data_IF_717136638236
#
_entry.id   IF_717136638236
#
_cell.length_a   1.000
_cell.length_b   1.000
_cell.length_c   1.000
_cell.angle_alpha   90.00
_cell.angle_beta   90.00
_cell.angle_gamma   90.00
#
_symmetry.space_group_name_H-M   'P 1'
#
loop_
_entity.id
_entity.type
_entity.pdbx_description
1 polymer ?
#
# COMPACT_ATOMS: atom_id res chain seq x y z
N UNK A 1 46.67 39.83 12.23
CA UNK A 1 47.97 41.30 11.24
C UNK A 1 47.67 40.85 9.83
N UNK A 2 47.20 41.72 9.00
CA UNK A 2 47.62 42.51 7.98
C UNK A 2 47.15 41.89 6.88
N UNK A 3 45.92 42.83 6.40
CA UNK A 3 45.98 43.18 5.06
C UNK A 3 45.95 43.33 3.43
N UNK A 4 45.62 43.88 2.97
CA UNK A 4 45.76 43.60 1.33
C UNK A 4 44.65 43.25 0.53
N UNK A 5 43.67 44.49 0.33
CA UNK A 5 43.55 45.38 -0.55
C UNK A 5 43.07 44.91 -2.24
N UNK A 6 41.68 45.26 -2.41
CA UNK A 6 40.78 45.39 -3.35
C UNK A 6 41.58 46.28 -4.44
N UNK A 7 41.50 45.85 -5.58
CA UNK A 7 41.00 47.17 -7.07
C UNK A 7 40.49 46.60 -7.71
N UNK A 8 39.31 47.43 -7.67
CA UNK A 8 38.48 46.70 -9.28
C UNK A 8 38.66 47.79 -10.60
N UNK A 9 37.65 47.11 -11.27
CA UNK A 9 37.44 47.11 -12.77
C UNK A 9 36.00 47.36 -13.14
N UNK A 10 36.04 48.63 -13.49
CA UNK A 10 34.51 49.27 -13.87
C UNK A 10 34.62 48.52 -15.53
N UNK A 11 33.55 48.31 -16.07
CA UNK A 11 33.40 48.03 -17.46
C UNK A 11 31.72 48.51 -17.61
N UNK A 12 31.69 49.30 -18.48
CA UNK A 12 30.28 49.80 -18.35
C UNK A 12 28.97 48.78 -19.17
N UNK A 13 28.04 48.87 -18.40
CA UNK A 13 27.28 47.65 -19.45
C UNK A 13 25.60 48.77 -19.91
N UNK A 14 25.81 48.59 -21.08
CA UNK A 14 25.05 49.07 -21.49
C UNK A 14 23.49 48.42 -20.98
N UNK A 15 22.28 49.61 -21.27
CA UNK A 15 21.03 48.98 -20.49
C UNK A 15 20.10 48.23 -21.61
N UNK A 16 20.01 46.45 -21.48
CA UNK A 16 19.25 46.16 -22.20
C UNK A 16 17.90 46.79 -21.65
N UNK A 17 17.33 46.64 -23.03
CA UNK A 17 15.83 47.44 -22.92
C UNK A 17 14.94 45.91 -22.25
N UNK A 18 14.40 45.89 -21.55
CA UNK A 18 13.48 45.01 -20.44
C UNK A 18 12.44 45.30 -21.89
N UNK A 19 12.13 44.14 -22.71
CA UNK A 19 10.82 43.98 -23.31
C UNK A 19 9.78 43.63 -21.85
N UNK A 20 8.96 44.52 -21.35
CA UNK A 20 7.81 44.35 -21.16
C UNK A 20 6.94 43.00 -22.04
N UNK A 21 7.61 41.83 -21.40
CA UNK A 21 6.18 40.81 -21.76
C UNK A 21 5.36 41.08 -21.46
N UNK A 22 3.54 41.24 -21.98
CA UNK A 22 2.34 41.43 -21.54
C UNK A 22 2.34 40.45 -20.30
N UNK A 23 1.46 41.04 -19.31
CA UNK A 23 1.26 40.31 -17.96
C UNK A 23 0.07 38.89 -19.01
N UNK A 24 0.66 37.91 -18.19
CA UNK A 24 -0.32 36.75 -18.36
C UNK A 24 -1.38 36.93 -17.99
N UNK A 25 -2.51 37.29 -19.35
CA UNK A 25 -4.20 37.26 -18.93
C UNK A 25 -4.48 36.41 -17.68
N UNK A 26 -5.14 36.57 -16.95
CA UNK A 26 -6.02 35.86 -15.61
C UNK A 26 -6.99 35.02 -17.04
N UNK A 27 -6.15 33.69 -17.13
CA UNK A 27 -7.15 31.76 -17.35
C UNK A 27 -8.14 32.27 -17.15
N UNK A 28 -9.40 32.63 -17.90
CA UNK A 28 -11.04 32.65 -16.97
C UNK A 28 -11.30 31.01 -16.82
N UNK A 29 -10.58 31.01 -15.04
CA UNK A 29 -10.43 29.88 -14.40
C UNK A 29 -12.10 29.60 -14.18
N UNK A 30 -12.39 28.61 -14.75
CA UNK A 30 -13.65 27.54 -14.46
C UNK A 30 -15.05 28.13 -14.97
N UNK A 31 -15.69 26.98 -15.47
CA UNK A 31 -17.09 26.99 -15.15
C UNK A 31 -17.69 27.35 -13.89
N UNK A 32 -18.92 27.96 -13.82
CA UNK A 32 -19.41 27.89 -12.35
C UNK A 32 -19.18 26.73 -11.56
N UNK A 33 -18.62 26.40 -10.18
CA UNK A 33 -18.06 25.94 -9.92
C UNK A 33 -19.73 24.63 -9.44
N UNK A 34 -19.84 23.78 -10.42
CA UNK A 34 -20.51 22.81 -10.24
C UNK A 34 -20.59 22.06 -9.10
N UNK A 35 -21.45 22.08 -8.02
CA UNK A 35 -21.95 21.71 -6.95
C UNK A 35 -21.46 19.90 -6.57
N UNK A 36 -20.01 19.66 -6.72
CA UNK A 36 -19.50 18.88 -6.70
C UNK A 36 -19.34 18.09 -5.56
N UNK A 37 -19.94 16.60 -5.06
CA UNK A 37 -19.93 16.12 -4.09
C UNK A 37 -18.59 16.22 -3.12
N UNK A 38 -18.95 16.20 -1.97
CA UNK A 38 -17.55 16.66 -1.27
C UNK A 38 -17.74 15.38 -0.11
N UNK A 39 -16.45 14.64 -0.09
CA UNK A 39 -15.94 13.77 0.79
C UNK A 39 -14.68 14.71 1.95
N UNK A 40 -14.62 13.91 3.63
CA UNK A 40 -13.49 13.85 4.33
C UNK A 40 -13.14 12.77 4.65
N UNK A 41 -11.64 12.63 4.26
CA UNK A 41 -11.38 11.30 4.70
C UNK A 41 -10.04 11.24 5.55
N UNK A 42 -10.21 10.87 6.93
CA UNK A 42 -9.39 10.65 8.37
C UNK A 42 -8.13 9.90 7.93
N UNK A 43 -7.37 10.00 7.52
CA UNK A 43 -6.13 9.31 7.39
C UNK A 43 -5.39 8.51 9.09
N UNK A 44 -5.05 7.53 9.27
CA UNK A 44 -4.14 6.92 10.26
C UNK A 44 -3.11 7.42 10.24
N UNK A 45 -2.61 7.47 8.83
CA UNK A 45 -1.03 7.50 9.03
C UNK A 45 -0.76 8.08 7.59
N UNK A 46 0.88 8.95 7.42
CA UNK A 46 1.33 9.05 6.02
C UNK A 46 3.05 7.49 5.70
N UNK A 47 1.88 6.38 5.94
CA UNK A 47 2.98 5.48 5.65
C UNK A 47 2.58 4.70 4.45
N UNK A 48 3.00 3.27 4.08
CA UNK A 48 2.41 2.49 3.05
C UNK A 48 0.60 2.77 2.97
N UNK A 49 0.16 2.42 4.35
CA UNK A 49 -1.33 1.86 4.08
C UNK A 49 -2.14 3.18 4.16
N UNK A 50 -1.69 4.32 4.47
CA UNK A 50 -2.15 5.92 4.74
C UNK A 50 -2.06 6.17 2.92
N UNK A 51 -0.92 5.84 2.40
CA UNK A 51 -1.15 6.71 1.10
C UNK A 51 -1.65 5.25 0.19
N UNK A 52 -1.85 4.19 0.42
CA UNK A 52 -2.08 3.10 -0.55
C UNK A 52 -3.73 2.99 -0.91
N UNK A 53 -4.39 3.05 0.46
CA UNK A 53 -5.80 3.10 0.85
C UNK A 53 -6.29 4.67 0.68
N UNK A 54 -5.72 5.71 0.95
CA UNK A 54 -6.73 7.13 1.41
C UNK A 54 -5.80 8.10 0.46
N UNK A 55 -4.66 8.35 0.69
CA UNK A 55 -4.00 9.42 -0.07
C UNK A 55 -4.08 9.39 -1.41
N UNK A 56 -3.35 8.19 -2.08
CA UNK A 56 -3.46 8.21 -3.62
C UNK A 56 -4.69 7.84 -4.30
N UNK A 57 -6.21 7.28 -3.44
CA UNK A 57 -6.94 7.80 -4.07
C UNK A 57 -7.82 9.12 -4.16
N UNK A 58 -7.57 9.97 -2.64
CA UNK A 58 -7.87 11.24 -2.72
C UNK A 58 -7.56 11.78 -4.04
N UNK A 59 -6.17 12.00 -3.88
CA UNK A 59 -5.18 12.58 -5.06
C UNK A 59 -5.64 12.06 -6.72
N UNK A 60 -6.35 11.25 -7.07
CA UNK A 60 -6.59 10.33 -7.87
C UNK A 60 -8.11 11.07 -7.94
N UNK A 61 -8.85 11.06 -7.11
CA UNK A 61 -10.63 11.40 -7.65
C UNK A 61 -10.36 12.67 -7.55
N UNK A 62 -9.36 13.47 -6.87
CA UNK A 62 -9.47 14.93 -7.27
C UNK A 62 -9.43 15.23 -8.37
N UNK A 63 -8.49 14.35 -9.26
CA UNK A 63 -7.81 14.45 -10.64
C UNK A 63 -8.79 13.99 -11.37
N UNK A 64 -10.20 13.14 -10.95
CA UNK A 64 -10.62 12.48 -11.85
C UNK A 64 -11.93 13.99 -12.16
N UNK A 65 -11.98 14.93 -11.09
CA UNK A 65 -13.33 15.89 -11.23
C UNK A 65 -14.56 15.73 -10.83
N UNK A 66 -14.97 14.33 -10.82
CA UNK A 66 -16.33 14.58 -10.68
C UNK A 66 -16.51 14.42 -9.09
N UNK A 67 -15.75 14.95 -7.88
CA UNK A 67 -16.06 15.17 -6.46
C UNK A 67 -14.64 15.49 -6.30
N UNK A 68 -14.50 16.47 -4.73
CA UNK A 68 -14.10 16.93 -3.78
C UNK A 68 -13.64 16.27 -2.65
N UNK A 69 -12.16 15.30 -2.68
CA UNK A 69 -11.99 14.98 -1.29
C UNK A 69 -11.28 15.86 -0.30
N UNK A 70 -11.20 15.67 0.69
CA UNK A 70 -9.96 16.37 1.84
C UNK A 70 -9.66 15.46 2.49
N UNK A 71 -8.55 15.88 2.74
CA UNK A 71 -7.65 14.55 3.92
C UNK A 71 -7.24 15.35 4.75
N UNK A 72 -7.24 14.72 6.11
CA UNK A 72 -6.51 15.01 7.43
C UNK A 72 -6.08 13.82 8.13
N UNK A 73 -5.23 14.13 9.29
CA UNK A 73 -5.08 13.45 10.02
C UNK A 73 -6.04 13.92 11.47
N UNK A 74 -6.11 15.23 11.42
CA UNK A 74 -6.75 15.87 12.00
C UNK A 74 -8.24 15.83 12.37
N UNK A 75 -9.07 15.30 13.97
CA UNK A 75 -9.98 14.92 14.07
C UNK A 75 -10.52 16.29 14.66
N UNK A 76 -11.92 16.94 14.17
CA UNK A 76 -12.39 18.24 14.64
C UNK A 76 -14.01 17.75 14.97
N UNK A 77 -13.97 18.35 16.59
CA UNK A 77 -15.54 18.87 16.68
C UNK A 77 -16.23 19.66 16.28
N UNK A 78 -15.83 20.24 15.74
CA UNK A 78 -16.13 21.71 15.09
C UNK A 78 -17.37 21.06 13.95
N UNK A 79 -18.81 21.45 14.07
CA UNK A 79 -20.00 20.78 12.71
C UNK A 79 -19.92 22.06 11.74
N UNK A 80 -19.17 23.31 11.83
CA UNK A 80 -19.51 23.41 10.16
C UNK A 80 -18.48 22.59 9.65
N UNK A 81 -17.34 22.24 9.93
CA UNK A 81 -16.11 21.46 8.77
C UNK A 81 -17.37 20.28 8.25
N UNK A 82 -18.42 19.98 8.41
CA UNK A 82 -19.23 18.56 8.02
C UNK A 82 -20.24 19.37 7.33
N UNK A 83 -20.45 20.62 7.25
CA UNK A 83 -21.60 21.32 6.37
C UNK A 83 -21.26 20.62 4.55
N UNK A 84 -22.44 20.18 3.79
CA UNK A 84 -22.50 19.84 2.55
C UNK A 84 -21.63 18.79 2.04
N UNK A 85 -20.53 17.56 3.15
CA UNK A 85 -19.90 16.31 3.47
C UNK A 85 -21.51 15.54 3.10
N UNK A 86 -20.88 14.48 1.85
CA UNK A 86 -21.77 13.64 1.79
C UNK A 86 -21.38 12.12 2.15
N UNK A 87 -20.05 11.93 2.47
CA UNK A 87 -19.56 10.88 2.94
C UNK A 87 -18.31 11.11 3.70
N UNK A 88 -18.07 10.47 5.00
CA UNK A 88 -16.78 10.57 5.73
C UNK A 88 -16.03 9.16 6.00
N UNK A 89 -14.64 8.73 5.25
CA UNK A 89 -14.05 7.74 5.57
C UNK A 89 -12.65 8.02 6.34
N UNK A 90 -12.73 6.81 7.54
CA UNK A 90 -11.90 6.92 8.53
C UNK A 90 -10.98 5.59 8.21
N UNK A 91 -9.69 6.00 8.63
CA UNK A 91 -9.16 4.74 8.76
C UNK A 91 -8.24 4.26 9.56
N UNK A 92 -8.78 2.65 10.00
CA UNK A 92 -8.26 1.81 11.22
C UNK A 92 -8.37 2.89 11.95
N UNK A 93 -8.93 3.44 12.74
CA UNK A 93 -8.80 3.98 14.15
C UNK A 93 -9.74 3.35 14.83
N UNK A 94 -8.60 2.78 15.89
CA UNK A 94 -8.79 1.90 16.97
C UNK A 94 -8.94 1.96 18.59
N UNK A 95 -9.05 3.29 19.04
CA UNK A 95 -8.15 3.76 20.32
C UNK A 95 -9.61 3.72 20.93
N UNK A 96 -10.04 3.95 22.39
CA UNK A 96 -11.18 4.66 23.18
C UNK A 96 -11.52 5.72 23.07
N UNK A 97 -10.34 6.88 22.38
CA UNK A 97 -10.57 8.34 22.34
C UNK A 97 -11.32 8.13 20.75
N UNK A 98 -10.61 7.60 19.70
CA UNK A 98 -11.09 7.78 18.46
C UNK A 98 -12.72 7.23 18.54
N UNK A 99 -12.96 6.21 18.90
CA UNK A 99 -14.46 5.46 19.40
C UNK A 99 -15.36 6.95 19.94
N UNK A 100 -14.91 7.42 21.06
CA UNK A 100 -16.05 8.69 21.46
C UNK A 100 -15.96 9.72 20.36
N UNK A 101 -14.92 10.13 19.56
CA UNK A 101 -15.15 10.83 18.60
C UNK A 101 -15.88 10.39 17.25
N UNK A 102 -15.73 9.27 17.07
CA UNK A 102 -17.28 8.39 15.83
C UNK A 102 -18.40 8.48 16.27
N UNK A 103 -18.52 8.09 17.52
CA UNK A 103 -19.96 8.24 18.49
C UNK A 103 -20.41 9.64 18.09
N UNK A 104 -19.72 11.20 18.49
CA UNK A 104 -20.35 12.38 18.26
C UNK A 104 -20.43 12.45 16.85
N UNK A 105 -19.62 11.83 15.50
CA UNK A 105 -19.44 11.59 14.63
C UNK A 105 -20.85 10.99 13.99
N UNK A 106 -21.05 10.32 14.15
CA UNK A 106 -22.42 9.37 14.07
C UNK A 106 -23.84 10.35 14.20
N UNK A 107 -23.83 11.25 15.64
CA UNK A 107 -24.86 12.33 15.45
C UNK A 107 -24.65 13.12 14.92
N UNK A 108 -23.62 13.63 14.05
CA UNK A 108 -23.10 14.64 13.31
C UNK A 108 -24.43 14.46 11.84
N UNK A 109 -23.74 12.95 11.63
CA UNK A 109 -23.95 12.04 10.56
C UNK A 109 -25.76 11.81 10.21
N UNK A 110 -26.39 11.63 11.17
CA UNK A 110 -27.91 11.47 11.64
C UNK A 110 -28.24 12.77 11.14
N UNK A 111 -27.93 13.65 11.58
CA UNK A 111 -28.60 15.14 11.99
C UNK A 111 -28.20 15.83 10.31
N UNK A 112 -27.28 15.15 9.31
CA UNK A 112 -26.81 15.93 8.29
C UNK A 112 -27.13 15.39 7.17
N UNK A 113 -27.24 13.75 7.10
CA UNK A 113 -27.34 13.16 6.44
C UNK A 113 -26.11 12.77 5.65
N UNK A 114 -25.45 12.30 5.88
CA UNK A 114 -23.76 12.32 5.17
C UNK A 114 -23.69 10.67 6.14
N UNK A 115 -22.80 9.54 5.12
CA UNK A 115 -22.31 8.84 5.09
C UNK A 115 -21.11 8.39 5.72
N UNK A 116 -20.71 7.58 6.76
CA UNK A 116 -19.72 6.64 7.94
C UNK A 116 -19.24 5.60 6.85
N UNK A 117 -17.66 5.82 6.11
CA UNK A 117 -17.31 5.00 6.08
C UNK A 117 -16.21 4.59 6.11
N UNK A 118 -15.53 3.22 7.09
CA UNK A 118 -14.92 2.57 7.94
C UNK A 118 -13.60 1.75 6.73
N UNK A 119 -12.67 2.25 6.97
CA UNK A 119 -11.46 1.90 6.37
C UNK A 119 -10.77 0.66 6.89
N UNK A 120 -10.29 -0.16 6.44
CA UNK A 120 -9.38 -1.53 7.23
C UNK A 120 -8.73 -1.84 6.09
N UNK A 121 -7.11 -2.39 6.11
CA UNK A 121 -6.68 -3.08 5.24
C UNK A 121 -5.57 -4.23 6.16
N UNK A 122 -6.33 -4.12 6.99
CA UNK A 122 -5.31 -5.95 8.22
C UNK A 122 -5.75 -5.96 9.11
N UNK A 123 -5.89 -7.56 9.93
CA UNK A 123 -6.08 -7.39 10.55
C UNK A 123 -6.51 -6.83 11.71
N UNK A 124 -7.17 -6.04 12.93
CA UNK A 124 -7.82 -5.36 14.03
C UNK A 124 -7.62 -6.32 15.30
N UNK A 125 -8.66 -7.29 15.30
CA UNK A 125 -8.25 -8.47 16.47
C UNK A 125 -7.09 -9.28 16.67
N UNK A 126 -6.46 -9.24 17.88
CA UNK A 126 -5.15 -9.42 18.38
C UNK A 126 -5.39 -11.37 18.26
N UNK A 127 -6.22 -11.21 18.72
CA UNK A 127 -6.49 -13.25 18.29
C UNK A 127 -5.86 -13.83 17.23
N UNK A 128 -6.47 -12.64 16.29
CA UNK A 128 -6.00 -13.84 14.75
C UNK A 128 -4.36 -12.54 13.93
N UNK A 129 -4.20 -11.73 15.24
CA UNK A 129 -2.64 -11.45 14.78
C UNK A 129 -1.30 -12.07 15.32
N UNK A 130 -0.59 -12.92 14.44
CA UNK A 130 0.25 -13.65 15.04
C UNK A 130 1.48 -13.50 15.90
N UNK A 131 2.04 -14.09 16.72
CA UNK A 131 2.96 -13.64 17.97
C UNK A 131 4.11 -13.15 17.11
N UNK A 132 4.82 -13.31 16.07
CA UNK A 132 5.73 -12.99 15.24
C UNK A 132 5.45 -11.42 15.05
N UNK A 133 4.83 -10.99 14.98
CA UNK A 133 4.17 -9.94 14.30
C UNK A 133 4.37 -8.94 15.50
N UNK A 134 5.29 -8.05 15.30
CA UNK A 134 6.09 -6.80 15.97
C UNK A 134 4.95 -5.87 16.11
N UNK A 135 3.68 -5.74 15.84
CA UNK A 135 2.79 -4.23 15.59
C UNK A 135 1.35 -5.68 16.61
N UNK A 136 1.59 -6.10 17.11
CA UNK A 136 0.64 -6.97 17.83
C UNK A 136 -0.08 -6.40 18.83
N UNK A 137 1.28 -5.81 19.51
CA UNK A 137 0.93 -4.89 20.80
C UNK A 137 -0.10 -3.54 21.11
N UNK A 138 -0.27 -3.63 19.69
CA UNK A 138 -1.16 -2.48 19.47
C UNK A 138 -2.37 -2.55 19.69
N UNK A 139 -2.88 -3.74 19.70
CA UNK A 139 -4.00 -4.78 19.78
C UNK A 139 -4.28 -5.39 20.50
N UNK A 140 -3.47 -4.88 21.94
CA UNK A 140 -3.51 -6.34 23.52
C UNK A 140 -4.29 -5.73 24.13
N UNK A 141 -4.70 -4.32 24.07
CA UNK A 141 -5.52 -4.11 25.08
C UNK A 141 -7.61 -4.06 24.76
N UNK A 142 -7.89 -5.10 26.01
CA UNK A 142 -9.25 -5.35 25.53
C UNK A 142 -10.38 -4.16 25.15
N UNK A 143 -9.99 -2.95 25.43
CA UNK A 143 -10.68 -1.10 25.13
C UNK A 143 -10.66 -1.25 23.84
N UNK A 144 -9.13 -1.37 23.23
CA UNK A 144 -8.83 -1.28 22.01
C UNK A 144 -9.54 -2.14 20.63
N UNK A 145 -10.14 -3.67 20.97
CA UNK A 145 -10.69 -4.53 20.56
C UNK A 145 -12.45 -4.13 20.41
N UNK A 146 -12.74 -3.89 21.67
CA UNK A 146 -14.01 -3.18 21.85
C UNK A 146 -14.18 -2.09 21.05
N UNK A 147 -13.51 -1.00 21.33
CA UNK A 147 -13.31 -0.39 20.39
C UNK A 147 -13.43 0.02 18.79
N UNK A 148 -12.44 -1.11 18.39
CA UNK A 148 -12.71 -1.60 17.13
C UNK A 148 -13.80 -1.87 16.57
N UNK A 149 -13.98 -3.23 16.85
CA UNK A 149 -15.66 -3.33 16.86
C UNK A 149 -16.41 -2.80 16.68
N UNK A 150 -16.86 -1.89 17.85
CA UNK A 150 -17.88 -0.84 17.86
C UNK A 150 -17.86 -0.02 16.67
N UNK A 151 -16.62 0.36 16.39
CA UNK A 151 -16.31 1.47 15.06
C UNK A 151 -16.93 0.74 13.72
N UNK A 152 -16.64 -0.03 13.89
CA UNK A 152 -17.05 -1.12 12.44
C UNK A 152 -18.37 -1.10 12.71
N UNK A 153 -19.02 -1.47 13.37
CA UNK A 153 -20.54 -1.75 13.07
C UNK A 153 -21.55 -0.38 13.46
N UNK A 154 -20.37 1.40 13.81
CA UNK A 154 -21.21 2.06 14.02
C UNK A 154 -20.90 2.89 12.52
N UNK A 155 -20.51 2.02 11.03
CA UNK A 155 -20.27 2.90 10.01
C UNK A 155 -20.87 2.25 8.92
N UNK A 156 -21.35 3.22 8.00
CA UNK A 156 -22.44 2.55 7.36
C UNK A 156 -22.06 1.88 5.88
N UNK A 157 -20.61 1.51 6.06
CA UNK A 157 -19.98 1.02 5.35
C UNK A 157 -18.57 0.58 5.79
N UNK A 158 -18.17 -0.67 5.27
CA UNK A 158 -16.79 -0.57 5.77
C UNK A 158 -15.96 -1.41 4.26
N UNK A 159 -15.11 -0.87 3.82
CA UNK A 159 -13.89 -0.63 2.45
C UNK A 159 -12.45 -2.10 3.35
N UNK A 160 -12.66 -3.01 2.15
CA UNK A 160 -11.45 -3.99 3.04
C UNK A 160 -10.71 -4.37 1.37
N UNK A 161 -9.36 -4.59 1.56
CA UNK A 161 -8.90 -5.17 0.56
C UNK A 161 -8.96 -6.27 -0.64
N UNK A 162 -9.24 -7.25 0.21
CA UNK A 162 -9.47 -8.54 -0.53
C UNK A 162 -11.25 -9.47 -0.30
N UNK A 163 -11.71 -10.21 -0.84
CA UNK A 163 -12.47 -10.96 -0.52
C UNK A 163 -12.62 -11.69 0.83
N UNK A 164 -11.53 -12.59 1.15
CA UNK A 164 -11.00 -13.11 2.22
C UNK A 164 -11.28 -12.31 3.56
N UNK A 165 -10.63 -11.31 3.43
CA UNK A 165 -11.24 -10.05 4.95
C UNK A 165 -12.60 -9.87 4.49
N UNK A 166 -13.09 -9.49 3.37
CA UNK A 166 -14.50 -8.99 3.70
C UNK A 166 -15.52 -10.14 4.69
N UNK A 167 -15.11 -11.84 3.78
CA UNK A 167 -15.89 -12.87 5.11
C UNK A 167 -15.34 -12.48 6.21
N UNK A 168 -14.30 -12.65 6.84
CA UNK A 168 -13.39 -12.53 7.89
C UNK A 168 -14.39 -11.49 8.88
N UNK A 169 -14.18 -10.02 8.43
CA UNK A 169 -15.05 -9.04 9.12
C UNK A 169 -16.38 -8.95 9.20
N UNK A 170 -16.86 -9.62 7.89
CA UNK A 170 -18.34 -9.94 7.70
C UNK A 170 -18.69 -11.32 9.09
N UNK A 171 -18.30 -12.06 9.36
CA UNK A 171 -18.20 -12.79 10.43
C UNK A 171 -17.82 -12.99 11.97
N UNK A 172 -16.69 -12.15 12.43
CA UNK A 172 -16.27 -11.60 13.28
C UNK A 172 -17.25 -10.56 13.64
N UNK A 173 -18.06 -9.61 13.09
CA UNK A 173 -18.34 -8.34 13.38
C UNK A 173 -20.16 -8.14 12.97
N UNK A 174 -20.88 -9.01 11.98
CA UNK A 174 -22.00 -9.00 11.87
C UNK A 174 -22.21 -8.32 10.71
N UNK A 175 -21.25 -7.43 10.45
CA UNK A 175 -21.62 -6.69 9.32
C UNK A 175 -21.51 -7.00 8.05
N UNK A 176 -22.95 -6.84 7.26
CA UNK A 176 -22.75 -7.42 5.54
C UNK A 176 -22.64 -6.59 4.68
N UNK A 177 -22.19 -5.25 5.25
CA UNK A 177 -22.01 -3.97 4.33
C UNK A 177 -20.47 -3.72 4.22
N UNK A 178 -19.87 -4.97 3.43
CA UNK A 178 -18.43 -4.92 2.80
C UNK A 178 -18.36 -4.39 1.72
N UNK A 179 -17.73 -3.91 1.15
CA UNK A 179 -17.08 -3.41 -0.40
C UNK A 179 -15.41 -3.99 -0.38
N UNK A 180 -15.05 -4.67 -1.18
CA UNK A 180 -13.95 -5.00 -1.71
C UNK A 180 -13.30 -4.05 -2.41
N UNK A 181 -12.33 -3.32 -2.21
CA UNK A 181 -11.68 -2.07 -2.72
C UNK A 181 -10.08 -2.58 -2.91
N UNK A 182 -9.38 -3.12 -3.99
CA UNK A 182 -8.17 -3.74 -3.78
C UNK A 182 -7.44 -2.50 -3.87
N UNK A 183 -5.90 -2.76 -3.22
CA UNK A 183 -4.56 -2.23 -3.82
C UNK A 183 -4.94 -1.74 -5.29
N UNK A 184 -4.94 -0.37 -5.71
CA UNK A 184 -4.44 0.06 -6.47
C UNK A 184 -3.68 0.96 -7.11
N UNK A 185 -2.01 0.17 -7.70
CA UNK A 185 -1.31 1.28 -8.05
C UNK A 185 -1.43 2.61 -8.46
N UNK A 186 -1.01 3.70 -8.39
CA UNK A 186 -1.00 5.41 -9.22
C UNK A 186 0.34 4.87 -10.42
N UNK A 187 -0.57 5.44 -11.93
CA UNK A 187 0.11 5.34 -12.74
C UNK A 187 1.65 6.09 -12.67
N UNK A 188 1.35 7.31 -11.95
CA UNK A 188 2.44 8.22 -12.26
C UNK A 188 3.83 8.05 -11.00
N UNK A 189 3.34 7.13 -10.38
CA UNK A 189 4.19 6.61 -9.48
C UNK A 189 4.78 4.97 -9.77
N UNK A 190 3.97 4.04 -10.47
CA UNK A 190 4.68 2.86 -11.35
C UNK A 190 4.32 2.97 -12.59
N UNK A 191 4.09 3.33 -13.15
CA UNK A 191 3.39 2.99 -14.62
C UNK A 191 4.77 3.37 -15.28
N UNK A 192 5.65 4.39 -15.20
CA UNK A 192 6.75 4.29 -15.91
C UNK A 192 8.08 3.61 -15.43
N UNK A 193 7.37 2.58 -14.79
CA UNK A 193 9.32 1.43 -13.99
C UNK A 193 9.25 0.54 -15.17
N UNK A 194 8.23 0.10 -15.95
CA UNK A 194 8.41 -1.26 -17.19
C UNK A 194 8.69 -0.68 -17.94
N UNK A 195 10.11 -1.31 -18.00
CA UNK A 195 11.68 -0.74 -19.37
C UNK A 195 11.87 -2.19 -19.71
N UNK A 196 11.35 -3.02 -20.72
CA UNK A 196 11.98 -4.22 -21.65
C UNK A 196 12.83 -4.25 -21.50
N UNK A 197 13.85 -3.04 -22.25
CA UNK A 197 15.23 -3.26 -22.74
C UNK A 197 15.96 -3.34 -21.13
N UNK A 198 15.60 -2.50 -19.71
CA UNK A 198 16.54 -2.39 -18.98
C UNK A 198 16.08 -3.97 -18.39
N UNK A 199 14.83 -4.79 -17.92
CA UNK A 199 14.74 -5.78 -17.74
C UNK A 199 15.37 -6.60 -18.59
N UNK A 200 15.56 -6.70 -19.91
CA UNK A 200 16.51 -7.58 -20.58
C UNK A 200 18.04 -7.54 -20.45
N UNK A 201 18.43 -6.10 -19.79
CA UNK A 201 19.54 -6.02 -20.16
C UNK A 201 20.13 -6.67 -18.49
N UNK A 202 19.41 -6.69 -17.70
CA UNK A 202 19.27 -7.32 -16.23
C UNK A 202 19.92 -8.17 -16.13
N UNK A 203 19.04 -9.40 -17.28
CA UNK A 203 18.22 -10.41 -17.64
C UNK A 203 19.93 -11.02 -18.22
N UNK A 204 20.49 -10.20 -19.02
CA UNK A 204 21.90 -10.40 -19.94
C UNK A 204 22.96 -10.60 -18.80
N UNK A 205 23.08 -9.58 -18.19
CA UNK A 205 24.13 -9.32 -17.10
C UNK A 205 24.38 -10.35 -16.16
N UNK A 206 23.35 -11.40 -15.63
CA UNK A 206 23.19 -12.87 -15.16
C UNK A 206 24.00 -13.54 -15.64
N UNK A 207 23.44 -13.66 -17.12
CA UNK A 207 23.85 -14.88 -18.34
C UNK A 207 25.10 -14.74 -18.90
N UNK A 208 25.41 -13.49 -19.01
CA UNK A 208 26.69 -13.00 -19.78
C UNK A 208 28.13 -13.13 -19.06
N UNK A 209 28.33 -12.16 -17.87
CA UNK A 209 28.82 -12.05 -17.02
C UNK A 209 28.91 -13.33 -15.93
N UNK A 210 28.26 -14.26 -16.10
CA UNK A 210 28.56 -15.55 -14.87
C UNK A 210 27.67 -14.81 -13.75
N UNK A 211 27.04 -13.87 -13.45
CA UNK A 211 27.27 -13.16 -11.69
C UNK A 211 25.84 -14.11 -11.62
N UNK A 212 25.74 -14.11 -10.22
CA UNK A 212 24.20 -14.66 -9.44
C UNK A 212 23.06 -13.97 -10.14
N UNK A 213 22.04 -14.60 -10.37
CA UNK A 213 20.52 -13.70 -10.24
C UNK A 213 20.18 -13.42 -8.94
N UNK A 214 19.92 -12.22 -8.58
CA UNK A 214 19.51 -10.80 -7.80
C UNK A 214 18.57 -11.39 -7.17
N UNK A 215 17.68 -12.08 -6.38
CA UNK A 215 15.87 -12.60 -6.00
C UNK A 215 16.07 -11.30 -4.79
N UNK A 216 14.99 -10.57 -4.76
CA UNK A 216 14.58 -9.74 -4.22
C UNK A 216 13.34 -10.22 -2.87
N UNK A 217 13.47 -9.79 -1.77
CA UNK A 217 11.84 -9.97 -1.21
C UNK A 217 12.32 -8.29 -0.74
N UNK A 218 11.21 -7.63 -0.32
CA UNK A 218 10.52 -6.07 -0.09
C UNK A 218 9.76 -6.39 1.06
N UNK A 219 9.63 -5.59 2.38
CA UNK A 219 8.85 -5.99 3.32
C UNK A 219 9.17 -5.96 4.62
N UNK A 220 8.56 -5.06 5.37
CA UNK A 220 8.91 -4.66 6.85
C UNK A 220 8.92 -5.68 8.11
N UNK A 221 9.55 -5.51 9.14
CA UNK A 221 9.30 -6.43 10.29
C UNK A 221 8.15 -7.24 10.64
N UNK A 222 7.27 -6.67 10.11
CA UNK A 222 5.98 -6.98 10.81
C UNK A 222 5.26 -8.84 10.05
N UNK A 223 6.66 -9.61 9.34
CA UNK A 223 6.75 -10.22 8.82
C UNK A 223 7.61 -11.47 9.20
N UNK A 224 8.66 -10.50 10.23
CA UNK A 224 9.76 -11.57 10.94
C UNK A 224 9.34 -12.06 12.11
N UNK A 225 10.12 -12.61 13.19
CA UNK A 225 9.76 -12.75 14.50
C UNK A 225 11.34 -12.07 14.87
N UNK A 226 11.52 -10.65 14.58
CA UNK A 226 12.47 -9.95 15.31
C UNK A 226 12.94 -9.74 16.73
N UNK A 227 11.55 -10.24 17.83
CA UNK A 227 12.50 -10.43 19.07
C UNK A 227 12.06 -11.61 19.49
N UNK A 228 12.14 -12.60 18.64
CA UNK A 228 12.28 -14.19 18.56
C UNK A 228 11.00 -14.54 19.94
N UNK A 229 9.78 -14.48 19.94
CA UNK A 229 8.62 -14.23 20.29
C UNK A 229 7.78 -15.68 20.18
N UNK A 230 8.36 -16.70 18.49
CA UNK A 230 7.22 -17.00 18.44
C UNK A 230 8.20 -18.12 18.06
N UNK A 231 9.35 -18.64 18.32
CA UNK A 231 10.39 -19.62 17.76
C UNK A 231 10.75 -19.21 16.66
N UNK A 232 10.78 -18.25 15.94
CA UNK A 232 10.92 -18.24 14.57
C UNK A 232 9.87 -18.78 13.75
N UNK A 233 8.56 -18.68 14.11
CA UNK A 233 7.84 -18.93 13.38
C UNK A 233 6.95 -18.22 12.60
N UNK A 234 7.83 -17.30 11.39
CA UNK A 234 7.67 -16.40 10.92
C UNK A 234 7.34 -16.78 9.80
N UNK A 235 6.92 -15.77 8.55
CA UNK A 235 6.46 -15.78 7.31
C UNK A 235 7.46 -16.64 6.64
N UNK A 236 8.80 -16.99 7.13
CA UNK A 236 10.04 -17.04 6.24
C UNK A 236 10.25 -18.34 6.72
N UNK A 237 10.13 -18.84 7.60
CA UNK A 237 10.38 -20.34 8.70
C UNK A 237 10.16 -21.62 7.45
N UNK A 238 9.50 -21.55 6.57
CA UNK A 238 9.73 -22.85 5.59
C UNK A 238 10.01 -22.88 4.54
N UNK A 239 11.21 -21.59 4.07
CA UNK A 239 11.70 -21.15 3.01
C UNK A 239 13.17 -20.68 3.55
N UNK A 240 13.50 -20.81 4.70
CA UNK A 240 14.73 -19.67 5.12
C UNK A 240 16.30 -20.95 4.87
N UNK A 241 15.80 -22.43 5.34
CA UNK A 241 16.84 -23.35 4.98
C UNK A 241 17.26 -23.55 3.62
N UNK A 242 16.35 -22.94 2.29
CA UNK A 242 16.44 -23.40 1.41
C UNK A 242 17.13 -22.05 0.71
N UNK A 243 17.24 -20.73 1.49
CA UNK A 243 17.88 -19.51 1.05
C UNK A 243 18.94 -19.77 1.49
N UNK A 244 19.49 -20.41 3.00
CA UNK A 244 20.76 -20.62 3.39
C UNK A 244 21.62 -21.24 3.15
N UNK A 245 20.85 -22.58 1.74
CA UNK A 245 21.51 -23.32 1.38
C UNK A 245 22.00 -22.74 -0.14
N UNK A 246 21.18 -21.70 -0.62
CA UNK A 246 21.47 -21.29 -1.97
C UNK A 246 21.87 -19.65 -2.17
N UNK A 247 22.57 -19.05 -1.09
CA UNK A 247 23.47 -18.16 -1.30
C UNK A 247 24.41 -18.69 -2.25
N UNK A 248 24.63 -19.39 -2.41
CA UNK A 248 25.98 -19.82 -3.68
C UNK A 248 25.60 -19.78 -5.04
N UNK A 249 23.86 -19.74 -5.61
CA UNK A 249 23.24 -19.75 -6.22
C UNK A 249 22.75 -18.83 -7.12
N UNK A 250 21.88 -17.87 -5.76
CA UNK A 250 21.56 -16.44 -5.95
C UNK A 250 21.86 -15.21 -5.02
N UNK A 251 22.28 -14.52 -5.64
CA UNK A 251 22.37 -12.81 -4.34
C UNK A 251 20.92 -12.92 -3.91
N UNK A 252 21.00 -13.00 -2.79
CA UNK A 252 19.67 -12.64 -2.02
C UNK A 252 19.80 -11.09 -1.74
N UNK A 253 18.50 -10.48 -1.99
CA UNK A 253 18.55 -9.03 -1.28
C UNK A 253 17.30 -8.91 -0.33
N UNK A 254 17.50 -7.68 0.29
CA UNK A 254 16.40 -7.76 1.41
C UNK A 254 16.38 -6.21 1.84
N UNK A 255 14.80 -5.95 1.19
CA UNK A 255 14.77 -4.23 1.36
C UNK A 255 13.58 -4.59 2.81
N UNK A 256 14.15 -3.42 3.67
CA UNK A 256 13.15 -3.19 5.09
C UNK A 256 13.63 -4.11 5.72
N UNK A 257 13.40 -5.24 6.38
CA UNK A 257 14.01 -5.90 7.05
C UNK A 257 13.92 -7.53 6.49
N UNK A 258 14.59 -8.37 7.23
CA UNK A 258 14.95 -9.83 6.91
C UNK A 258 15.06 -10.55 8.40
N UNK A 259 14.81 -12.26 8.43
CA UNK A 259 14.98 -12.89 9.48
C UNK A 259 15.71 -13.25 10.11
N UNK A 260 16.01 -13.28 11.15
CA UNK A 260 16.90 -13.23 12.23
C UNK A 260 18.24 -14.00 12.40
N UNK A 261 17.84 -15.69 11.81
CA UNK A 261 18.70 -16.37 11.33
C UNK A 261 19.37 -16.49 10.16
N UNK A 262 18.82 -15.55 8.94
CA UNK A 262 20.03 -14.60 8.35
C UNK A 262 20.94 -13.49 8.49
N UNK A 263 21.00 -13.18 10.12
CA UNK A 263 21.69 -11.84 10.55
C UNK A 263 22.68 -12.38 10.20
N UNK A 264 23.74 -13.53 10.28
CA UNK A 264 25.08 -13.65 9.95
C UNK A 264 25.80 -13.49 8.66
N UNK A 265 24.68 -14.06 7.74
CA UNK A 265 24.85 -13.94 6.42
C UNK A 265 24.75 -11.98 5.72
N UNK A 266 23.87 -11.80 6.39
CA UNK A 266 24.00 -10.32 6.33
C UNK A 266 25.12 -9.33 6.41
N UNK A 267 25.71 -9.86 7.57
CA UNK A 267 27.05 -8.69 8.43
C UNK A 267 27.62 -9.05 7.59
N UNK A 268 28.58 -10.57 6.59
CA UNK A 268 29.30 -10.96 6.10
C UNK A 268 29.19 -10.72 4.88
N UNK A 269 28.15 -9.70 4.59
CA UNK A 269 27.74 -9.74 2.79
C UNK A 269 27.10 -10.62 2.00
N UNK A 270 27.40 -11.96 2.49
CA UNK A 270 26.84 -12.99 1.37
C UNK A 270 25.02 -12.62 0.89
N UNK A 271 24.38 -11.68 1.68
CA UNK A 271 22.98 -11.67 1.78
C UNK A 271 23.22 -10.25 1.80
N UNK A 272 22.48 -9.52 0.45
CA UNK A 272 22.44 -7.84 0.64
C UNK A 272 21.05 -7.17 1.26
N UNK A 273 21.83 -6.21 1.96
CA UNK A 273 20.28 -6.24 2.48
C UNK A 273 20.47 -4.22 2.41
N UNK A 274 19.27 -3.55 2.58
CA UNK A 274 18.84 -2.37 1.94
C UNK A 274 17.70 -1.90 3.59
N UNK A 275 18.05 -0.83 4.19
CA UNK A 275 16.84 -0.20 5.11
C UNK A 275 15.61 0.40 4.31
N UNK A 276 14.47 0.19 4.96
CA UNK A 276 13.43 0.31 3.98
C UNK A 276 13.83 1.60 3.77
N UNK A 277 13.27 2.19 2.67
CA UNK A 277 13.07 3.15 2.24
C UNK A 277 12.13 4.28 1.91
N UNK A 278 11.74 5.14 1.78
CA UNK A 278 10.73 6.08 1.69
C UNK A 278 9.41 5.74 0.44
N UNK A 279 8.35 5.62 0.78
CA UNK A 279 7.33 5.31 -0.03
C UNK A 279 7.71 5.51 -1.62
N UNK A 280 8.16 7.04 -1.80
CA UNK A 280 8.35 7.21 -3.17
C UNK A 280 9.65 6.82 -3.95
N UNK A 281 10.56 6.73 -2.47
CA UNK A 281 11.96 6.09 -3.54
C UNK A 281 11.62 4.98 -3.41
N UNK A 282 10.74 4.00 -2.85
CA UNK A 282 11.15 2.69 -3.15
C UNK A 282 10.96 2.29 -4.83
N UNK A 283 10.65 2.49 -6.09
CA UNK A 283 10.44 2.02 -7.19
C UNK A 283 11.66 2.50 -7.47
N UNK A 284 12.64 3.20 -7.39
CA UNK A 284 13.96 3.86 -8.23
C UNK A 284 14.80 2.92 -7.44
N UNK A 285 14.67 2.46 -5.99
CA UNK A 285 15.75 1.57 -5.20
C UNK A 285 15.59 -0.05 -6.00
N UNK A 286 14.47 -0.63 -5.86
CA UNK A 286 14.37 -1.66 -6.64
C UNK A 286 14.85 -1.65 -8.04
N UNK A 287 14.57 -0.83 -8.72
CA UNK A 287 15.29 -0.68 -9.90
C UNK A 287 16.43 -0.46 -10.19
N UNK A 288 17.17 0.05 -8.78
CA UNK A 288 18.51 0.95 -9.16
C UNK A 288 19.41 -0.77 -8.61
N UNK A 289 18.83 -1.76 -7.71
CA UNK A 289 18.76 -3.24 -7.24
C UNK A 289 19.22 -4.06 -8.21
N UNK A 290 18.65 -3.92 -9.76
CA UNK A 290 18.52 -4.74 -10.81
C UNK A 290 18.30 -6.02 -10.64
N UNK A 291 17.59 -6.01 -9.63
CA UNK A 291 17.22 -7.56 -9.74
C UNK A 291 16.23 -7.78 -10.31
N UNK A 292 16.56 -9.85 -11.17
CA UNK A 292 15.90 -10.45 -11.54
C UNK A 292 14.40 -11.46 -11.40
N UNK A 293 13.93 -11.39 -10.14
CA UNK A 293 12.81 -12.15 -9.66
C UNK A 293 12.76 -11.37 -8.29
N UNK A 294 11.08 -11.70 -7.63
CA UNK A 294 11.00 -11.11 -6.57
C UNK A 294 10.48 -12.68 -5.93
N UNK A 295 10.71 -12.28 -4.59
CA UNK A 295 9.06 -13.90 -3.54
C UNK A 295 8.65 -12.82 -2.61
N UNK A 296 7.89 -13.72 -2.36
CA UNK A 296 6.76 -13.57 -1.46
C UNK A 296 6.09 -14.58 -0.33
N UNK A 297 7.20 -15.02 0.43
CA UNK A 297 6.81 -15.95 1.03
C UNK A 297 5.68 -15.61 2.74
N UNK A 298 4.78 -16.65 2.50
CA UNK A 298 3.76 -16.22 3.64
C UNK A 298 3.59 -17.54 4.13
N UNK A 299 3.15 -17.73 5.84
CA UNK A 299 2.73 -18.47 6.27
C UNK A 299 1.14 -18.63 6.39
N UNK A 300 0.51 -19.87 6.00
CA UNK A 300 -0.66 -20.04 5.94
C UNK A 300 -1.44 -19.78 7.46
N UNK A 301 -2.04 -18.63 7.66
CA UNK A 301 -2.70 -17.93 8.72
C UNK A 301 -4.06 -17.29 8.42
N UNK A 302 -5.38 -16.49 9.62
CA UNK A 302 -6.39 -15.87 8.87
C UNK A 302 -5.79 -14.21 8.88
N UNK A 303 -4.19 -14.21 9.74
CA UNK A 303 -3.80 -13.11 9.35
C UNK A 303 -3.19 -12.63 7.83
N UNK A 304 -2.61 -14.12 7.25
CA UNK A 304 -2.22 -13.67 5.96
C UNK A 304 -2.97 -13.91 4.96
N UNK A 305 -3.99 -14.52 5.08
CA UNK A 305 -5.45 -14.64 4.13
C UNK A 305 -5.83 -13.33 4.79
N UNK A 306 -5.60 -12.43 5.21
CA UNK A 306 -6.65 -11.34 4.80
C UNK A 306 -5.89 -10.03 4.38
N UNK A 307 -4.25 -10.45 4.34
CA UNK A 307 -3.27 -9.85 3.06
C UNK A 307 -4.17 -9.44 1.58
N UNK A 308 -3.50 -8.07 1.49
CA UNK A 308 -3.44 -7.97 0.39
C UNK A 308 -2.58 -8.54 -0.44
N UNK A 309 -2.70 -8.34 -2.23
CA UNK A 309 -1.52 -8.81 -3.15
C UNK A 309 -0.49 -8.17 -3.59
N UNK A 310 -0.56 -6.92 -2.44
CA UNK A 310 0.52 -5.76 -2.89
C UNK A 310 1.49 -5.90 -3.91
N UNK A 311 2.60 -7.06 -3.24
CA UNK A 311 3.96 -7.20 -3.77
C UNK A 311 4.19 -7.82 -4.90
N UNK A 312 2.76 -8.68 -5.24
CA UNK A 312 2.21 -9.21 -6.92
C UNK A 312 2.13 -8.04 -7.26
N UNK A 313 1.28 -7.04 -6.83
CA UNK A 313 1.09 -5.68 -7.77
C UNK A 313 2.22 -4.36 -8.02
N UNK A 314 2.87 -4.44 -6.93
CA UNK A 314 4.44 -3.48 -7.49
C UNK A 314 5.29 -4.45 -8.13
N UNK A 315 5.32 -5.74 -7.77
CA UNK A 315 6.24 -6.67 -9.17
C UNK A 315 6.01 -6.32 -10.30
N UNK A 316 4.91 -6.66 -10.73
CA UNK A 316 4.43 -6.34 -11.63
C UNK A 316 4.46 -5.15 -12.75
N UNK A 317 3.98 -4.27 -11.78
CA UNK A 317 4.05 -2.93 -12.98
C UNK A 317 5.39 -2.41 -12.47
N UNK A 318 6.49 -3.19 -12.06
CA UNK A 318 8.12 -2.96 -12.14
C UNK A 318 8.14 -4.00 -13.49
N UNK A 319 7.69 -4.64 -14.09
CA UNK A 319 8.44 -5.67 -14.86
C UNK A 319 8.85 -7.08 -14.14
N UNK A 320 8.90 -7.21 -12.77
CA UNK A 320 9.76 -8.26 -12.10
C UNK A 320 9.06 -9.25 -11.76
N UNK A 321 8.88 -10.46 -12.58
CA UNK A 321 8.02 -11.59 -12.19
C UNK A 321 8.75 -11.91 -10.27
N UNK A 322 7.34 -12.54 -10.10
CA UNK A 322 7.66 -12.73 -8.79
C UNK A 322 7.02 -14.46 -8.88
N UNK A 323 7.33 -15.00 -7.33
CA UNK A 323 7.36 -15.80 -6.85
C UNK A 323 6.63 -16.23 -5.47
N UNK A 324 5.10 -16.53 -5.77
CA UNK A 324 4.46 -16.24 -4.46
C UNK A 324 3.92 -17.61 -3.60
N UNK A 325 3.48 -17.38 -2.23
CA UNK A 325 3.26 -18.81 -1.57
C UNK A 325 2.02 -18.95 -2.23
N UNK A 326 1.57 -20.19 -2.77
CA UNK A 326 0.36 -21.01 -3.23
C UNK A 326 -0.89 -20.54 -1.95
N UNK A 327 -1.69 -19.49 -2.07
CA UNK A 327 -2.53 -18.86 -1.15
C UNK A 327 -3.39 -18.08 -1.42
N UNK A 328 -5.02 -17.37 -1.30
CA UNK A 328 -5.43 -16.79 -1.53
C UNK A 328 -5.37 -15.61 -1.72
N UNK A 329 -4.31 -15.02 -1.02
CA UNK A 329 -3.36 -13.32 -1.06
C UNK A 329 -3.15 -13.59 -2.08
N UNK A 330 -2.36 -14.25 -3.03
CA UNK A 330 -1.93 -14.08 -4.17
C UNK A 330 -2.22 -15.23 -4.96
N UNK A 331 -3.64 -15.23 -5.30
CA UNK A 331 -4.72 -15.69 -6.46
C UNK A 331 -4.26 -15.54 -8.00
N UNK A 332 -3.90 -14.66 -7.61
CA UNK A 332 -3.40 -13.98 -9.23
C UNK A 332 -2.07 -13.87 -9.83
N UNK A 333 -1.12 -14.36 -8.70
CA UNK A 333 -0.03 -14.64 -9.03
C UNK A 333 0.32 -15.83 -10.01
N UNK A 334 1.58 -16.07 -10.98
CA UNK A 334 1.79 -16.92 -12.41
C UNK A 334 2.44 -17.81 -11.40
N UNK A 335 3.63 -17.28 -11.04
CA UNK A 335 4.69 -18.43 -10.52
C UNK A 335 3.77 -18.63 -8.86
N UNK A 336 4.17 -20.05 -8.37
CA UNK A 336 3.44 -20.33 -6.93
C UNK A 336 4.30 -21.43 -6.22
N UNK A 337 4.67 -21.65 -5.34
CA UNK A 337 5.01 -22.75 -4.43
C UNK A 337 4.35 -22.88 -2.69
N UNK A 338 4.38 -24.22 -2.81
CA UNK A 338 4.12 -24.51 -1.57
C UNK A 338 5.33 -24.35 -0.62
N UNK A 339 6.01 -25.32 -1.04
CA UNK A 339 7.80 -25.91 0.08
C UNK A 339 8.75 -24.81 -0.51
N UNK A 340 9.33 -24.65 0.45
CA UNK A 340 10.93 -23.78 0.11
C UNK A 340 11.97 -24.59 -1.60
N UNK A 341 11.49 -25.96 -1.37
CA UNK A 341 12.48 -26.48 -2.56
C UNK A 341 11.24 -25.91 -3.91
N UNK A 342 10.25 -26.41 -3.87
CA UNK A 342 9.53 -25.49 -5.02
C UNK A 342 9.50 -23.87 -5.07
N UNK A 343 9.90 -23.40 -4.26
CA UNK A 343 10.57 -22.08 -4.46
C UNK A 343 11.55 -21.76 -5.47
N UNK A 344 12.61 -22.48 -5.18
CA UNK A 344 14.29 -22.63 -5.71
C UNK A 344 13.46 -23.03 -7.16
N UNK A 345 12.85 -24.17 -7.54
CA UNK A 345 12.77 -24.38 -8.30
C UNK A 345 11.85 -23.74 -9.57
N UNK A 346 10.76 -23.17 -8.96
CA UNK A 346 10.17 -21.95 -10.07
C UNK A 346 10.82 -20.36 -10.30
N UNK A 347 12.08 -20.68 -9.19
CA UNK A 347 13.08 -19.43 -9.60
C UNK A 347 14.12 -20.07 -10.23
N UNK A 348 14.65 -21.27 -10.27
CA UNK A 348 15.45 -21.62 -11.37
C UNK A 348 14.84 -22.00 -13.18
N UNK A 349 13.34 -22.27 -13.03
CA UNK A 349 12.66 -22.62 -14.15
C UNK A 349 12.43 -20.85 -15.02
N UNK A 350 12.18 -19.82 -14.32
CA UNK A 350 11.54 -18.90 -14.83
C UNK A 350 13.20 -18.10 -15.12
N UNK A 351 14.33 -18.59 -14.55
CA UNK A 351 15.61 -17.80 -15.06
C UNK A 351 16.59 -18.48 -16.13
N UNK A 352 15.84 -19.72 -16.39
CA UNK A 352 16.26 -20.70 -17.73
C UNK A 352 16.73 -20.47 -18.42
N UNK A 353 15.94 -19.30 -18.90
CA UNK A 353 16.06 -19.06 -20.45
C UNK A 353 15.44 -17.21 -20.83
N UNK A 354 15.76 -16.73 -21.78
CA UNK A 354 15.50 -15.19 -21.61
C UNK A 354 14.42 -15.32 -22.16
N UNK A 355 13.92 -16.25 -22.76
CA UNK A 355 12.21 -16.02 -24.07
C UNK A 355 11.26 -16.56 -22.72
N UNK A 356 11.88 -17.33 -21.91
CA UNK A 356 10.74 -17.61 -21.05
C UNK A 356 10.60 -16.54 -19.68
N UNK A 357 11.86 -16.12 -19.46
CA UNK A 357 11.71 -14.94 -18.36
C UNK A 357 10.74 -13.79 -19.01
N UNK A 358 11.22 -13.43 -20.30
CA UNK A 358 10.83 -12.00 -20.71
C UNK A 358 9.23 -12.40 -20.58
N UNK A 359 8.54 -13.67 -21.44
CA UNK A 359 7.59 -14.27 -21.39
C UNK A 359 6.60 -13.79 -20.28
N UNK A 360 7.05 -14.30 -18.54
CA UNK A 360 7.05 -14.10 -17.24
C UNK A 360 6.59 -12.50 -16.80
N UNK A 361 7.54 -11.62 -17.55
CA UNK A 361 7.94 -10.20 -17.00
C UNK A 361 6.39 -9.41 -17.61
N UNK A 362 6.59 -10.36 -19.39
CA UNK A 362 5.32 -9.10 -19.95
C UNK A 362 3.66 -9.56 -19.21
N UNK A 363 4.05 -11.16 -19.15
CA UNK A 363 2.19 -11.73 -18.83
C UNK A 363 1.73 -11.17 -16.91
N UNK A 364 3.02 -10.90 -16.03
CA UNK A 364 3.16 -10.02 -14.66
C UNK A 364 3.06 -8.47 -15.36
N UNK A 365 3.34 -7.77 -15.81
CA UNK A 365 2.92 -6.40 -16.57
C UNK A 365 1.74 -6.82 -16.53
N UNK A 366 1.29 -7.42 -17.99
CA UNK A 366 -0.31 -7.56 -18.49
C UNK A 366 -1.80 -7.60 -17.19
N UNK A 367 -1.01 -8.45 -16.25
CA UNK A 367 -2.08 -8.76 -15.65
C UNK A 367 -2.23 -7.52 -14.19
N UNK A 368 -1.54 -6.53 -14.59
CA UNK A 368 -2.43 -5.32 -13.84
C UNK A 368 -2.63 -4.39 -14.83
N UNK A 369 -2.79 -4.21 -15.76
CA UNK A 369 -3.11 -3.50 -16.75
C UNK A 369 -4.59 -2.79 -16.38
N UNK A 370 -5.29 -3.64 -15.87
CA UNK A 370 -7.00 -3.20 -15.27
C UNK A 370 -7.21 -2.78 -13.89
N UNK A 371 -5.45 -2.57 -13.14
CA UNK A 371 -5.83 -2.39 -12.03
C UNK A 371 -4.81 -0.82 -11.88
N UNK A 372 -4.58 -0.33 -12.66
CA UNK A 372 -3.74 1.06 -12.27
C UNK A 372 -5.37 1.91 -11.62
N UNK A 373 -4.65 2.68 -10.94
CA UNK A 373 -6.06 3.52 -9.75
C UNK A 373 -6.67 4.52 -11.00
N UNK A 374 -5.57 5.43 -11.93
CA UNK A 374 -6.59 6.17 -12.68
C UNK A 374 -7.41 5.66 -13.79
N UNK A 375 -7.59 4.23 -14.24
CA UNK A 375 -8.85 3.40 -14.57
C UNK A 375 -10.15 3.78 -14.55
N UNK A 376 -10.67 4.55 -15.42
CA UNK A 376 -11.83 4.91 -15.23
C UNK A 376 -13.16 4.02 -14.55
N UNK A 377 -12.67 2.87 -14.36
CA UNK A 377 -14.10 1.98 -13.78
C UNK A 377 -13.42 1.47 -12.50
N UNK A 378 -12.28 2.00 -12.13
CA UNK A 378 -11.42 1.75 -10.60
C UNK A 378 -11.98 3.11 -10.03
N UNK A 379 -11.81 4.10 -10.31
CA UNK A 379 -12.66 5.63 -9.40
C UNK A 379 -13.69 5.68 -9.99
N UNK A 380 -14.21 4.82 -10.87
CA UNK A 380 -15.89 4.89 -10.39
C UNK A 380 -16.26 4.25 -9.15
N UNK A 381 -16.13 3.02 -8.81
CA UNK A 381 -16.07 2.16 -7.99
C UNK A 381 -15.69 3.78 -6.66
N UNK A 382 -14.62 4.55 -6.51
CA UNK A 382 -14.68 5.14 -5.48
C UNK A 382 -15.93 5.83 -5.77
N UNK A 383 -16.19 6.89 -6.74
CA UNK A 383 -16.96 7.56 -7.01
C UNK A 383 -18.26 7.46 -6.29
N UNK A 384 -18.94 5.60 -6.59
CA UNK A 384 -20.08 5.12 -5.92
C UNK A 384 -19.81 4.75 -4.25
N UNK A 385 -19.17 4.67 -4.13
CA UNK A 385 -18.81 4.45 -2.44
C UNK A 385 -18.85 5.72 -1.79
N UNK A 386 -18.56 7.14 -2.27
CA UNK A 386 -18.40 7.83 -1.62
C UNK A 386 -20.06 8.85 -1.69
N UNK A 387 -20.37 8.39 -3.04
CA UNK A 387 -21.80 9.19 -3.43
C UNK A 387 -22.79 8.36 -3.08
N UNK A 388 -22.95 7.28 -2.71
CA UNK A 388 -24.20 6.21 -2.04
C UNK A 388 -24.89 7.19 -1.30
N UNK A 389 -26.30 7.03 -0.83
CA UNK A 389 -27.33 7.94 -0.65
C UNK A 389 -27.66 7.44 1.05
N UNK A 390 -27.41 8.55 1.71
CA UNK A 390 -27.53 8.48 3.50
C UNK A 390 -28.79 7.40 3.17
N UNK A 391 -28.66 5.94 4.11
CA UNK A 391 -30.20 5.76 4.78
C UNK A 391 -29.87 4.27 4.01
N UNK A 392 -28.67 3.81 3.38
CA UNK A 392 -29.07 2.40 2.96
C UNK A 392 -28.70 1.25 3.93
N UNK A 393 -29.67 -0.31 3.76
CA UNK A 393 -30.13 -0.80 4.85
C UNK A 393 -29.58 -1.19 5.91
N UNK A 394 -28.49 -1.50 6.33
CA UNK A 394 -27.64 -1.65 7.46
C UNK A 394 -28.07 -1.00 8.94
N UNK A 395 -29.01 0.19 9.27
CA UNK A 395 -29.23 0.78 9.49
C UNK A 395 -30.44 -0.13 10.51
N UNK A 396 -30.76 -0.56 9.86
CA UNK A 396 -32.05 -1.41 10.53
C UNK A 396 -31.73 -2.34 11.49
N UNK A 397 -30.36 -2.83 11.58
CA UNK A 397 -29.87 -3.39 12.79
C UNK A 397 -29.25 -2.31 13.68
N UNK A 398 -28.61 -1.36 13.36
CA UNK A 398 -28.23 -0.31 14.50
C UNK A 398 -29.39 0.17 15.24
N UNK A 399 -30.62 0.19 15.18
CA UNK A 399 -31.19 0.64 15.37
C UNK A 399 -32.35 -0.36 16.52
N UNK A 400 -32.01 -1.80 16.54
CA UNK A 400 -32.26 -2.90 17.24
C UNK A 400 -31.28 -2.92 18.75
N UNK A 401 -30.05 -2.53 17.93
CA UNK A 401 -29.27 -3.09 19.19
C UNK A 401 -28.90 -1.99 19.63
N UNK A 402 -29.42 -0.49 19.64
CA UNK A 402 -29.80 0.32 20.59
C UNK A 402 -31.21 0.50 21.60
N UNK A 403 -31.76 -0.52 21.38
CA UNK A 403 -33.39 -0.91 22.01
C UNK A 403 -33.30 -1.90 22.92
N UNK A 404 -31.82 -2.93 22.97
CA UNK A 404 -31.77 -3.67 24.08
C UNK A 404 -30.42 -3.48 24.58
#
# INVERSE_FOLDING_TARGET
MVHGTVIGSVVGSTPLQQRSNPAPQPRNLRPPEQDLPRSLNYYADYSGCGFWRMIWPEHAMNAYGKMVQIGSTVMTRDPNVYNGIKSIRLQRQASPHQLKFLEWLRTQADQRGFRLIYEIDDVMFREDIPEYNKFRFAFEADEVRAASQRMIEMCDEVTVTCNYMKEYYGHKTGNSNITVIPNYPPKWWLGHMYDEQLIMKNYDRHVKKRRKPRILYAGSGAHFDVDNKANQQDDFAHVRDVILKTVKDFQWVFVGAYPLPLQNLVKSGKIEFHPWAKLYDLPELIKSLKVNAMVAPLIDNTFNRCKSDIKFVESSALGVPIVCQDMVTYENALNKFTTGEEMIDQLKDLLRDKTTYMKHCRKANMAIQNRWLETPSNLDKYLELYTLPYGHPNRKLLNRLNRL
#
